data_IF_120256296743
#
_entry.id   IF_120256296743
#
_cell.length_a   1.000
_cell.length_b   1.000
_cell.length_c   1.000
_cell.angle_alpha   90.00
_cell.angle_beta   90.00
_cell.angle_gamma   90.00
#
_symmetry.space_group_name_H-M   'P 1'
#
loop_
_entity.id
_entity.type
_entity.pdbx_description
1 polymer ?
#
# COMPACT_ATOMS: atom_id res chain seq x y z
N UNK A 1 -1.76 -12.63 16.59
CA UNK A 1 -1.67 -12.80 18.34
C UNK A 1 -2.81 -11.90 18.67
N UNK A 2 -2.63 -10.56 18.24
CA UNK A 2 -3.97 -9.37 18.71
C UNK A 2 -5.06 -9.80 18.44
N UNK A 3 -5.19 -9.95 16.48
CA UNK A 3 -6.46 -10.50 16.35
C UNK A 3 -7.70 -11.82 16.58
N UNK A 4 -6.65 -13.00 17.20
CA UNK A 4 -7.06 -13.85 18.04
C UNK A 4 -7.75 -13.28 19.31
N UNK A 5 -7.36 -12.09 20.43
CA UNK A 5 -7.71 -12.01 21.89
C UNK A 5 -8.60 -10.62 21.64
N UNK A 6 -9.04 -10.07 20.47
CA UNK A 6 -9.87 -8.76 20.46
C UNK A 6 -10.92 -9.03 19.51
N UNK A 7 -11.86 -8.59 19.56
CA UNK A 7 -13.12 -8.62 18.90
C UNK A 7 -13.82 -7.44 18.09
N UNK A 8 -13.21 -6.06 18.58
CA UNK A 8 -13.37 -4.73 18.29
C UNK A 8 -12.68 -3.75 17.51
N UNK A 9 -11.34 -3.89 18.20
CA UNK A 9 -10.01 -2.51 17.74
C UNK A 9 -9.93 -3.47 15.94
N UNK A 10 -9.81 -2.13 15.53
CA UNK A 10 -9.47 -1.98 14.10
C UNK A 10 -7.46 -2.57 14.27
N UNK A 11 -6.67 -3.41 13.54
CA UNK A 11 -5.41 -3.98 13.27
C UNK A 11 -5.08 -3.45 12.29
N UNK A 12 -3.59 -2.89 12.49
CA UNK A 12 -3.13 -2.05 11.55
C UNK A 12 -1.62 -2.34 11.16
N UNK A 13 -1.14 -2.39 10.27
CA UNK A 13 0.82 -2.06 9.83
C UNK A 13 1.23 -0.68 9.90
N UNK A 14 1.75 -0.31 10.78
CA UNK A 14 2.71 1.34 10.98
C UNK A 14 4.09 1.48 10.89
N UNK A 15 4.71 0.80 10.22
CA UNK A 15 3.90 1.30 8.87
C UNK A 15 4.44 -0.76 8.10
N UNK A 16 3.89 -1.65 7.27
CA UNK A 16 5.11 -2.67 6.87
C UNK A 16 5.98 -2.12 5.94
N UNK A 17 7.00 -2.48 5.90
CA UNK A 17 8.18 -1.20 5.34
C UNK A 17 8.19 -1.74 3.51
N UNK A 18 7.82 -1.41 1.95
CA UNK A 18 7.45 -1.55 0.77
C UNK A 18 8.78 -2.38 0.61
N UNK A 19 10.11 -1.96 0.75
CA UNK A 19 11.32 -2.84 0.49
C UNK A 19 11.57 -3.98 0.89
N UNK A 20 11.00 -4.49 2.30
CA UNK A 20 10.90 -5.45 2.71
C UNK A 20 10.10 -6.19 2.29
N UNK A 21 9.23 -6.73 1.32
CA UNK A 21 8.41 -7.19 0.46
C UNK A 21 7.84 -7.18 -0.37
N UNK A 22 7.65 -7.93 -1.45
CA UNK A 22 7.35 -7.78 -3.06
C UNK A 22 5.52 -7.56 -2.66
N UNK A 23 4.97 -6.67 -3.90
CA UNK A 23 3.17 -6.58 -3.55
C UNK A 23 2.80 -8.09 -3.53
N UNK A 24 2.85 -9.11 -4.11
CA UNK A 24 2.14 -9.56 -4.01
C UNK A 24 2.51 -10.53 -2.62
N UNK A 25 3.57 -10.84 -2.01
CA UNK A 25 3.64 -11.33 -0.53
C UNK A 25 2.31 -10.20 0.42
N UNK A 26 2.63 -9.10 0.44
CA UNK A 26 2.18 -7.84 1.52
C UNK A 26 0.65 -8.15 1.48
N UNK A 27 0.32 -8.17 -0.19
CA UNK A 27 -1.37 -8.23 -0.70
C UNK A 27 -1.80 -10.08 -0.02
N UNK A 28 -1.05 -10.85 -0.47
CA UNK A 28 -1.49 -12.13 0.59
C UNK A 28 -1.59 -12.32 1.98
N UNK A 29 -0.51 -11.34 2.49
CA UNK A 29 -0.53 -11.44 4.05
C UNK A 29 -1.92 -10.32 4.90
N UNK A 30 -2.13 -9.43 3.91
CA UNK A 30 -3.15 -8.46 4.02
C UNK A 30 -4.62 -8.98 3.55
N UNK A 31 -5.08 -9.92 3.13
CA UNK A 31 -5.67 -11.11 2.97
C UNK A 31 -6.22 -12.25 4.11
N UNK A 32 -4.66 -12.51 4.19
CA UNK A 32 -4.68 -13.55 5.42
C UNK A 32 -5.14 -12.68 6.77
N UNK A 33 -4.59 -11.90 7.29
CA UNK A 33 -4.85 -10.80 8.35
C UNK A 33 -5.90 -10.62 8.35
N UNK A 34 -6.83 -9.91 7.59
CA UNK A 34 -8.44 -9.46 7.49
C UNK A 34 -9.19 -10.90 7.74
N UNK A 35 -9.10 -12.07 6.81
CA UNK A 35 -9.75 -13.19 7.19
C UNK A 35 -9.70 -13.44 8.85
N UNK A 36 -8.02 -13.46 9.15
CA UNK A 36 -8.21 -13.75 10.89
C UNK A 36 -8.74 -13.20 11.70
N UNK A 37 -8.78 -11.68 11.40
CA UNK A 37 -9.09 -10.85 12.13
C UNK A 37 -11.08 -10.20 12.17
N UNK A 38 -11.18 -11.06 11.37
CA UNK A 38 -12.78 -10.74 10.95
C UNK A 38 -12.89 -9.55 10.56
N UNK A 39 -12.00 -9.46 9.23
CA UNK A 39 -12.40 -8.03 8.69
C UNK A 39 -12.19 -6.55 9.04
N UNK A 40 -11.09 -6.93 10.15
CA UNK A 40 -10.47 -5.75 11.12
C UNK A 40 -9.29 -4.91 10.53
N UNK A 41 -8.76 -5.75 9.52
CA UNK A 41 -7.14 -5.38 8.92
C UNK A 41 -7.11 -4.27 8.29
N UNK A 42 -6.19 -3.21 8.77
CA UNK A 42 -5.94 -2.24 7.69
C UNK A 42 -3.97 -2.69 7.70
N UNK A 43 -4.38 -2.51 6.17
CA UNK A 43 -2.61 -2.85 5.51
C UNK A 43 -1.96 -1.10 5.27
N UNK A 44 -1.07 -1.04 6.72
CA UNK A 44 -0.04 0.21 6.46
C UNK A 44 0.67 0.02 5.94
N UNK A 45 1.42 0.99 4.83
CA UNK A 45 2.01 0.77 3.90
C UNK A 45 3.38 2.08 3.91
N UNK A 46 4.90 2.14 3.78
CA UNK A 46 5.10 2.75 3.68
C UNK A 46 6.73 2.94 3.21
N UNK A 47 7.86 3.57 2.25
CA UNK A 47 8.77 2.85 1.91
C UNK A 47 10.09 3.05 2.92
N UNK A 48 9.64 3.96 4.18
CA UNK A 48 10.50 3.86 5.09
C UNK A 48 11.46 5.36 4.66
N UNK A 49 12.96 5.35 5.24
CA UNK A 49 13.56 6.07 4.77
C UNK A 49 14.93 6.28 4.15
N UNK A 50 15.80 6.59 3.48
CA UNK A 50 17.10 6.10 2.67
C UNK A 50 17.69 5.48 3.41
N UNK A 51 18.03 5.89 4.62
CA UNK A 51 18.50 5.29 5.77
C UNK A 51 18.72 3.88 6.16
N UNK A 52 17.44 3.38 5.98
CA UNK A 52 16.92 1.82 6.23
C UNK A 52 16.63 1.13 4.98
N UNK A 53 16.08 2.18 3.46
CA UNK A 53 16.57 1.19 2.25
C UNK A 53 17.51 1.15 1.94
N UNK A 54 18.69 2.05 1.97
CA UNK A 54 19.70 2.29 1.58
C UNK A 54 21.07 1.18 2.38
N UNK A 55 20.81 1.14 3.75
CA UNK A 55 21.51 0.61 4.35
C UNK A 55 21.20 -0.57 5.37
N UNK A 56 20.06 -1.00 5.06
CA UNK A 56 19.05 -2.20 6.28
C UNK A 56 18.92 -3.18 4.97
N UNK A 57 18.11 -2.71 3.73
CA UNK A 57 17.37 -3.53 2.75
C UNK A 57 18.84 -3.74 1.39
N UNK A 58 19.73 -2.57 1.21
CA UNK A 58 20.48 -2.60 -0.07
C UNK A 58 20.16 -2.06 -1.19
N UNK A 59 18.90 -1.41 -0.91
CA UNK A 59 18.57 -1.58 -2.39
C UNK A 59 18.53 0.45 -2.38
N UNK A 60 18.40 1.23 -3.88
CA UNK A 60 18.74 2.36 -3.90
C UNK A 60 17.44 2.87 -3.56
N UNK A 61 17.49 4.12 -3.00
CA UNK A 61 15.93 5.08 -2.61
C UNK A 61 15.87 5.88 -3.86
N UNK A 62 15.15 5.85 -4.88
CA UNK A 62 15.16 6.15 -5.68
C UNK A 62 13.46 6.42 -6.08
N UNK A 63 12.82 7.61 -6.30
CA UNK A 63 11.25 7.63 -6.91
C UNK A 63 10.47 7.08 -6.00
N UNK A 64 10.62 7.63 -4.77
CA UNK A 64 9.74 6.71 -3.36
C UNK A 64 8.40 7.29 -4.03
N UNK A 65 7.64 7.96 -4.93
CA UNK A 65 6.56 8.17 -5.05
C UNK A 65 5.93 7.11 -6.19
N UNK A 66 6.80 6.91 -7.20
CA UNK A 66 6.45 6.21 -8.05
C UNK A 66 6.47 4.25 -7.40
N UNK A 67 7.26 4.46 -6.65
CA UNK A 67 7.13 3.23 -6.05
C UNK A 67 6.01 2.94 -5.31
N UNK A 68 5.40 3.71 -4.33
CA UNK A 68 4.26 3.79 -3.51
C UNK A 68 3.21 3.17 -4.46
N UNK A 69 3.20 4.03 -5.23
CA UNK A 69 2.11 3.99 -6.38
C UNK A 69 2.07 2.90 -6.89
N UNK A 70 3.38 2.35 -7.84
CA UNK A 70 2.69 1.15 -8.25
C UNK A 70 2.98 -0.03 -7.70
N UNK A 71 2.83 -0.09 -6.29
CA UNK A 71 3.49 -1.15 -4.92
C UNK A 71 1.82 -1.23 -4.29
N UNK A 72 0.55 0.05 -4.61
CA UNK A 72 -0.79 -0.07 -4.02
C UNK A 72 -1.88 -0.48 -5.41
N UNK A 73 -0.89 0.01 -6.36
CA UNK A 73 -1.78 -0.47 -7.67
C UNK A 73 -1.84 -2.17 -8.08
N UNK A 74 -0.54 -2.52 -7.79
CA UNK A 74 -0.29 -4.15 -7.83
C UNK A 74 -0.89 -5.07 -6.17
N UNK A 75 -0.70 -4.33 -5.75
CA UNK A 75 -2.02 -4.74 -3.85
C UNK A 75 -3.13 -4.75 -4.66
N UNK A 76 -3.72 -4.17 -4.52
CA UNK A 76 -5.04 -3.58 -5.52
C UNK A 76 -5.69 -4.62 -6.34
N UNK A 77 -4.61 -4.86 -7.54
CA UNK A 77 -5.03 -5.86 -8.79
C UNK A 77 -5.23 -7.30 -7.86
N UNK A 78 -3.97 -7.48 -7.00
CA UNK A 78 -4.07 -8.60 -6.71
C UNK A 78 -5.40 -9.07 -5.94
N UNK A 79 -5.45 -7.99 -4.62
CA UNK A 79 -6.89 -8.34 -3.59
C UNK A 79 -8.03 -8.19 -4.06
N UNK A 80 -8.40 -7.43 -5.42
CA UNK A 80 -9.56 -7.55 -6.40
C UNK A 80 -9.92 -8.08 -7.17
N UNK A 81 -8.78 -9.67 -7.64
CA UNK A 81 -8.75 -10.57 -8.24
C UNK A 81 -9.52 -10.74 -9.76
N UNK A 82 -9.85 -9.81 -10.30
CA UNK A 82 -10.36 -9.16 -11.30
C UNK A 82 -9.73 -9.94 -12.66
N UNK A 83 -8.46 -10.03 -13.09
CA UNK A 83 -7.84 -10.61 -13.74
C UNK A 83 -6.37 -11.06 -13.48
N UNK A 84 -5.58 -12.19 -14.05
CA UNK A 84 -4.40 -12.56 -14.01
C UNK A 84 -3.71 -10.74 -13.82
N UNK A 85 -2.40 -10.92 -13.11
CA UNK A 85 -1.98 -9.95 -12.37
C UNK A 85 -1.20 -9.84 -14.11
N UNK A 86 -0.59 -8.37 -14.37
CA UNK A 86 -0.15 -7.81 -15.38
C UNK A 86 0.63 -6.52 -14.37
N UNK A 87 1.82 -5.63 -14.84
CA UNK A 87 1.93 -4.66 -14.55
C UNK A 87 3.19 -4.32 -15.02
N UNK A 88 2.93 -2.89 -15.66
CA UNK A 88 4.57 -2.80 -16.38
C UNK A 88 4.82 -1.33 -16.19
N UNK A 89 5.58 -1.26 -15.30
CA UNK A 89 6.39 0.44 -14.73
C UNK A 89 7.33 0.15 -14.71
N UNK A 90 7.83 1.30 -13.71
CA UNK A 90 9.45 1.93 -13.40
C UNK A 90 10.16 0.74 -12.78
N UNK A 91 9.34 0.48 -11.65
CA UNK A 91 9.57 0.05 -10.49
C UNK A 91 9.24 -1.81 -10.40
N UNK A 92 8.41 -1.80 -10.82
CA UNK A 92 7.80 -3.01 -10.84
C UNK A 92 7.68 -4.00 -12.71
N UNK A 93 7.91 -4.98 -12.94
CA UNK A 93 7.34 -5.46 -14.02
C UNK A 93 7.43 -7.07 -13.85
N UNK A 94 5.75 -7.17 -14.31
CA UNK A 94 5.22 -8.43 -13.83
C UNK A 94 4.23 -9.06 -14.85
N UNK A 95 4.35 -9.80 -15.46
CA UNK A 95 5.28 -11.41 -15.28
C UNK A 95 6.67 -10.58 -15.69
N UNK A 96 7.89 -10.69 -14.80
CA UNK A 96 9.64 -10.33 -15.32
C UNK A 96 9.93 -10.78 -16.69
N UNK A 97 10.34 -10.02 -17.81
CA UNK A 97 11.14 -10.23 -18.83
C UNK A 97 12.27 -9.64 -18.87
N UNK A 98 12.53 -9.05 -17.82
CA UNK A 98 14.10 -8.39 -17.90
C UNK A 98 15.64 -9.29 -18.12
N UNK A 99 16.55 -8.80 -17.84
CA UNK A 99 17.59 -9.47 -18.00
C UNK A 99 17.54 -10.45 -16.82
N UNK A 100 18.59 -11.76 -17.12
CA UNK A 100 18.17 -13.07 -16.65
C UNK A 100 16.69 -13.53 -16.03
N UNK A 101 15.89 -13.01 -17.09
CA UNK A 101 14.51 -13.96 -17.14
C UNK A 101 14.94 -15.43 -17.98
N UNK A 102 14.27 -16.23 -16.96
CA UNK A 102 13.52 -17.42 -17.74
C UNK A 102 12.81 -18.39 -19.16
N UNK A 103 12.14 -16.51 -19.19
CA UNK A 103 10.91 -16.66 -20.51
C UNK A 103 10.04 -17.43 -19.99
N UNK A 104 9.54 -18.08 -18.52
CA UNK A 104 8.40 -18.89 -18.13
C UNK A 104 7.66 -17.91 -17.24
N UNK A 105 7.78 -16.75 -16.80
CA UNK A 105 6.74 -16.21 -16.38
C UNK A 105 5.25 -15.85 -17.13
N UNK A 106 4.72 -15.54 -16.35
CA UNK A 106 3.07 -15.50 -16.96
C UNK A 106 2.72 -15.40 -15.95
N UNK A 107 1.76 -14.25 -16.00
CA UNK A 107 0.73 -13.53 -15.37
C UNK A 107 -0.47 -14.66 -14.38
N UNK A 108 -0.39 -14.50 -13.13
CA UNK A 108 -1.09 -15.13 -12.38
C UNK A 108 -2.14 -14.59 -11.35
N UNK A 109 -2.98 -15.41 -11.07
CA UNK A 109 -3.75 -14.66 -10.02
C UNK A 109 -4.00 -15.44 -8.73
N UNK A 110 -4.17 -15.03 -7.62
CA UNK A 110 -3.89 -15.59 -6.30
C UNK A 110 -5.11 -16.08 -6.11
N UNK A 111 -4.62 -17.51 -5.35
CA UNK A 111 -6.32 -18.72 -5.33
C UNK A 111 -6.94 -18.46 -4.05
N UNK A 112 -6.17 -17.41 -3.17
CA UNK A 112 -7.00 -16.92 -2.27
C UNK A 112 -8.00 -16.08 -2.90
N UNK A 113 -9.39 -15.97 -1.89
CA UNK A 113 -10.44 -15.02 -1.96
C UNK A 113 -10.36 -14.03 -1.08
N UNK A 114 -9.86 -12.93 -0.70
CA UNK A 114 -9.66 -12.02 -0.04
C UNK A 114 -11.31 -11.23 -0.05
N UNK A 115 -11.39 -9.86 0.77
CA UNK A 115 -12.31 -8.91 0.93
C UNK A 115 -11.35 -7.63 -0.10
N UNK A 116 -11.61 -7.31 -1.31
CA UNK A 116 -11.61 -6.53 -2.03
C UNK A 116 -11.19 -5.07 -1.40
N UNK A 117 -12.14 -4.62 -0.63
CA UNK A 117 -12.13 -3.44 0.27
C UNK A 117 -11.29 -3.37 1.65
N UNK A 118 -10.39 -4.10 1.58
CA UNK A 118 -8.95 -4.02 2.76
C UNK A 118 -8.26 -2.83 2.70
N UNK A 119 -9.15 -1.74 3.47
CA UNK A 119 -8.04 -0.66 4.14
C UNK A 119 -6.74 -0.37 3.58
N UNK A 120 -6.07 -0.04 2.94
CA UNK A 120 -4.61 0.52 2.38
C UNK A 120 -4.50 2.01 2.99
N UNK A 121 -3.41 2.06 4.13
CA UNK A 121 -3.06 3.13 4.05
C UNK A 121 -1.56 3.09 4.09
N UNK A 122 -1.29 5.19 3.76
CA UNK A 122 0.35 5.00 3.78
C UNK A 122 1.05 6.24 4.65
N UNK A 123 1.80 5.78 5.00
CA UNK A 123 2.97 6.89 6.03
C UNK A 123 3.62 7.89 4.38
N UNK A 124 3.32 9.01 4.74
CA UNK A 124 3.59 10.24 4.44
C UNK A 124 3.62 11.52 4.91
N UNK A 125 4.73 11.87 4.52
CA UNK A 125 5.25 13.48 5.59
C UNK A 125 5.41 14.33 4.66
N UNK A 126 5.86 14.14 3.34
CA UNK A 126 5.73 15.55 2.25
C UNK A 126 4.66 15.72 1.65
N UNK A 127 4.95 16.74 1.12
CA UNK A 127 2.78 17.11 0.88
C UNK A 127 2.68 16.41 -0.27
N UNK A 128 3.54 16.20 -1.52
CA UNK A 128 3.30 15.34 -2.90
C UNK A 128 2.67 14.38 -2.42
N UNK A 129 3.48 13.39 -0.81
CA UNK A 129 3.32 12.06 -0.32
C UNK A 129 1.82 12.47 -0.26
N UNK A 130 1.67 13.09 0.78
CA UNK A 130 -0.15 13.09 1.26
C UNK A 130 -0.67 13.41 0.39
N UNK A 131 -0.79 14.26 -0.89
CA UNK A 131 -1.66 14.37 -2.28
C UNK A 131 -2.10 12.67 -2.86
N UNK A 132 -0.45 12.30 -2.81
CA UNK A 132 -0.38 10.61 -3.98
C UNK A 132 -1.59 9.98 -2.36
N UNK A 133 -1.25 10.05 -1.45
CA UNK A 133 -1.86 9.10 -0.05
C UNK A 133 -3.18 9.16 -0.41
N UNK A 134 -4.03 10.79 -0.79
CA UNK A 134 -5.65 11.27 -0.99
C UNK A 134 -6.21 10.77 -2.45
N UNK A 135 -4.69 10.25 -3.53
CA UNK A 135 -5.47 9.62 -4.40
C UNK A 135 -5.57 8.15 -4.61
N UNK A 136 -4.79 7.59 -4.18
CA UNK A 136 -4.14 5.72 -4.15
C UNK A 136 -5.08 5.17 -2.90
N UNK A 137 -4.80 6.21 -1.69
CA UNK A 137 -5.28 4.87 -0.48
C UNK A 137 -6.35 5.54 -0.01
N UNK A 138 -6.50 5.18 1.15
CA UNK A 138 -7.95 4.99 2.32
C UNK A 138 -7.58 5.66 3.15
N UNK A 139 -6.90 6.05 3.56
CA UNK A 139 -5.80 6.47 5.06
C UNK A 139 -4.51 7.03 4.64
N UNK A 140 -4.03 8.17 5.61
CA UNK A 140 -3.27 8.03 5.99
C UNK A 140 -2.40 7.58 7.21
N UNK A 141 -0.93 7.67 7.55
CA UNK A 141 -0.33 7.57 8.79
C UNK A 141 0.28 8.78 9.02
N UNK A 142 0.83 9.09 9.72
CA UNK A 142 1.46 10.55 10.22
C UNK A 142 2.43 10.26 11.53
N UNK A 143 3.32 10.17 11.25
CA UNK A 143 4.30 9.88 12.24
C UNK A 143 4.46 10.69 13.61
N UNK A 144 4.06 12.11 13.08
CA UNK A 144 3.86 13.36 14.00
C UNK A 144 2.38 13.67 14.02
N UNK A 145 1.51 13.61 14.53
CA UNK A 145 0.07 14.17 14.67
C UNK A 145 0.17 15.55 15.58
N UNK A 146 -0.21 16.93 14.67
CA UNK A 146 -0.39 17.92 15.89
C UNK A 146 -1.85 18.65 15.47
N UNK A 147 -2.94 18.35 16.12
CA UNK A 147 -4.05 18.47 16.40
C UNK A 147 -4.71 19.66 16.03
N UNK A 148 -3.72 21.14 16.05
CA UNK A 148 -3.74 22.06 16.01
C UNK A 148 -3.80 22.71 14.41
N UNK A 149 -3.20 21.81 13.38
CA UNK A 149 -2.78 22.27 12.75
C UNK A 149 -2.94 20.94 11.45
N UNK A 150 -4.52 21.06 11.45
CA UNK A 150 -5.01 19.55 10.45
C UNK A 150 -5.06 20.13 9.43
N UNK A 151 -5.05 21.60 9.07
CA UNK A 151 -5.34 22.19 8.16
C UNK A 151 -4.57 21.99 6.90
N UNK A 152 -3.49 21.77 6.80
CA UNK A 152 -1.87 21.49 5.95
C UNK A 152 -2.37 20.23 5.44
N UNK A 153 -1.91 19.35 6.27
CA UNK A 153 -2.83 17.63 5.98
C UNK A 153 -4.10 17.92 4.77
N UNK A 154 -4.78 18.25 5.49
CA UNK A 154 -6.65 18.02 4.85
C UNK A 154 -6.46 18.64 3.26
N UNK A 155 -5.67 20.30 3.53
CA UNK A 155 -5.38 20.71 1.65
C UNK A 155 -4.75 19.39 0.72
N UNK A 156 -3.23 19.11 0.82
CA UNK A 156 -3.05 18.30 0.55
C UNK A 156 -3.92 16.62 -0.19
N UNK A 157 -4.33 16.07 1.27
CA UNK A 157 -4.70 15.00 1.35
C UNK A 157 -6.19 15.48 -0.09
N UNK A 158 -7.01 16.53 -0.15
CA UNK A 158 -8.58 17.01 -0.93
C UNK A 158 -7.79 17.50 -2.14
N UNK A 159 -6.24 17.37 -2.59
CA UNK A 159 -5.92 17.67 -4.29
C UNK A 159 -6.15 16.51 -4.84
N UNK A 160 -5.25 15.43 -3.56
CA UNK A 160 -5.58 13.94 -3.91
C UNK A 160 -6.61 13.02 -4.45
N UNK A 161 -7.81 13.61 -3.24
CA UNK A 161 -9.34 13.30 -3.98
C UNK A 161 -9.56 13.68 -5.38
N UNK A 162 -9.14 15.00 -5.54
CA UNK A 162 -9.80 15.21 -6.85
C UNK A 162 -8.85 14.88 -8.13
N UNK A 163 -8.07 14.09 -7.81
CA UNK A 163 -7.06 13.35 -8.80
C UNK A 163 -7.71 11.60 -9.02
N UNK A 164 -8.26 11.63 -7.61
CA UNK A 164 -8.92 9.62 -7.54
C UNK A 164 -9.91 9.14 -8.54
N UNK A 165 -9.58 8.02 -9.14
CA UNK A 165 -10.64 7.44 -9.92
C UNK A 165 -11.66 6.74 -8.83
N UNK A 166 -11.59 6.76 -7.91
CA UNK A 166 -12.07 5.87 -6.51
C UNK A 166 -13.01 7.00 -5.81
N UNK A 167 -14.58 6.47 -5.66
CA UNK A 167 -15.01 7.03 -4.91
C UNK A 167 -14.46 7.05 -3.48
N UNK A 168 -14.42 8.08 -3.02
CA UNK A 168 -13.65 8.45 -1.68
C UNK A 168 -14.74 9.70 -0.74
N UNK A 169 -15.09 9.30 0.86
CA UNK A 169 -15.35 10.01 1.62
C UNK A 169 -14.42 10.74 2.47
N UNK A 170 -14.07 11.85 2.66
CA UNK A 170 -12.89 12.34 3.17
C UNK A 170 -13.24 12.28 4.48
N UNK A 171 -14.84 12.09 5.00
CA UNK A 171 -14.59 11.61 6.95
C UNK A 171 -14.26 10.15 7.00
N UNK A 172 -13.95 9.49 6.03
CA UNK A 172 -13.33 7.90 6.78
C UNK A 172 -12.14 7.85 6.56
N UNK A 173 -11.37 9.07 5.99
CA UNK A 173 -9.95 9.02 5.33
C UNK A 173 -8.91 9.71 6.83
#
# INVERSE_FOLDING_TARGET
WLGAHTDKIRLGTGIMQIPGRSPANAAMTAMTMDALSGGRFILGLGTSGPQVVEGWHGQPFDRPLTWVREYVQIVRKIIERKEPLVHHGEKYRIPYDGPGSTGQGKPLKSILHGNPEIPIYVGALAPKAQEQAGELCDGLLLTTFNPDAPSYVESNVKRGFEKSERHKDFSTF
#
